data_IF_880138098252
#
_entry.id   IF_880138098252
#
_cell.length_a   1.000
_cell.length_b   1.000
_cell.length_c   1.000
_cell.angle_alpha   90.00
_cell.angle_beta   90.00
_cell.angle_gamma   90.00
#
_symmetry.space_group_name_H-M   'P 1'
#
loop_
_entity.id
_entity.type
_entity.pdbx_description
1 polymer ?
#
# COMPACT_ATOMS: atom_id res chain seq x y z
N UNK A 1 -27.52 7.84 3.64
CA UNK A 1 -26.95 6.73 3.87
C UNK A 1 -25.72 7.46 3.51
N UNK A 2 -24.44 7.70 4.20
CA UNK A 2 -23.11 8.31 4.64
C UNK A 2 -22.55 7.26 3.44
N UNK A 3 -21.35 7.44 2.22
CA UNK A 3 -20.41 6.75 2.00
C UNK A 3 -18.98 6.98 2.91
N UNK A 4 -18.85 6.20 2.77
CA UNK A 4 -17.00 6.36 3.27
C UNK A 4 -16.31 6.05 2.15
N UNK A 5 -14.88 6.95 2.01
CA UNK A 5 -14.12 6.45 0.95
C UNK A 5 -12.87 6.49 1.50
N UNK A 6 -11.91 5.32 0.94
CA UNK A 6 -10.69 4.84 2.09
C UNK A 6 -9.70 4.51 0.87
N UNK A 7 -8.72 5.61 0.88
CA UNK A 7 -7.41 5.62 0.28
C UNK A 7 -6.42 5.52 0.42
N UNK A 8 -5.14 4.50 -0.15
CA UNK A 8 -3.84 4.53 0.49
C UNK A 8 -3.17 4.76 -0.69
N UNK A 9 -1.88 5.66 -0.43
CA UNK A 9 -0.48 5.90 -1.29
C UNK A 9 0.78 5.79 -0.90
N UNK A 10 0.89 4.91 -1.63
CA UNK A 10 2.30 4.65 -1.07
C UNK A 10 3.38 4.62 -2.42
N UNK A 11 4.64 5.35 -2.14
CA UNK A 11 5.68 6.04 -2.96
C UNK A 11 6.77 5.58 -2.07
N UNK A 12 7.82 5.19 -2.73
CA UNK A 12 9.72 4.98 -2.31
C UNK A 12 9.93 6.47 -3.51
N UNK A 13 11.12 7.10 -3.00
CA UNK A 13 11.46 8.09 -4.45
C UNK A 13 12.95 7.46 -4.29
N UNK A 14 13.07 7.45 -5.78
CA UNK A 14 14.43 7.41 -6.52
C UNK A 14 15.28 7.29 -5.90
N UNK A 15 16.51 6.30 -5.78
CA UNK A 15 18.25 6.19 -4.89
C UNK A 15 17.26 6.25 -3.60
N UNK A 16 16.36 5.84 -2.65
CA UNK A 16 16.19 5.20 -1.59
C UNK A 16 17.07 4.23 -1.40
N UNK A 17 17.25 3.65 -0.32
CA UNK A 17 18.14 2.54 0.24
C UNK A 17 17.06 1.37 0.14
N UNK A 18 17.87 0.14 -0.19
CA UNK A 18 16.86 -1.03 -0.19
C UNK A 18 16.08 -1.29 0.89
N UNK A 19 17.18 -1.39 1.87
CA UNK A 19 16.33 -1.29 3.34
C UNK A 19 15.19 -0.70 3.79
N UNK A 20 15.31 0.14 3.30
CA UNK A 20 14.08 1.10 3.69
C UNK A 20 12.78 0.41 2.99
N UNK A 21 12.74 -0.20 1.21
CA UNK A 21 11.75 -0.11 0.16
C UNK A 21 10.71 -1.27 1.08
N UNK A 22 12.68 -2.82 1.59
CA UNK A 22 12.23 -3.56 2.16
C UNK A 22 11.25 -3.41 3.52
N UNK A 23 11.95 -2.40 4.48
CA UNK A 23 11.09 -2.46 6.06
C UNK A 23 9.81 -1.94 5.04
N UNK A 24 9.67 -0.92 4.29
CA UNK A 24 7.82 -0.84 4.08
C UNK A 24 7.18 -1.52 3.70
N UNK A 25 7.82 -2.66 2.82
CA UNK A 25 7.18 -3.60 2.26
C UNK A 25 6.58 -4.78 3.47
N UNK A 26 7.35 -5.22 4.68
CA UNK A 26 7.19 -6.24 5.37
C UNK A 26 6.56 -5.43 6.50
N UNK A 27 6.73 -4.14 6.83
CA UNK A 27 6.03 -3.49 7.88
C UNK A 27 4.07 -2.99 7.28
N UNK A 28 4.22 -2.69 6.22
CA UNK A 28 2.82 -1.66 6.12
C UNK A 28 2.26 -2.55 4.27
N UNK A 29 2.88 -2.42 3.01
CA UNK A 29 2.51 -3.02 1.84
C UNK A 29 1.90 -3.85 2.15
N UNK A 30 2.18 -5.18 2.04
CA UNK A 30 2.41 -6.56 2.73
C UNK A 30 1.20 -6.80 3.72
N UNK A 31 1.37 -6.51 4.67
CA UNK A 31 -0.02 -6.67 5.58
C UNK A 31 -1.04 -5.89 5.63
N UNK A 32 -0.97 -5.21 5.09
CA UNK A 32 -2.40 -3.99 4.75
C UNK A 32 -2.76 -5.29 3.61
N UNK A 33 -2.43 -5.30 2.55
CA UNK A 33 -2.92 -6.47 1.27
C UNK A 33 -3.45 -7.87 1.98
N UNK A 34 -2.48 -8.57 3.15
CA UNK A 34 -2.88 -9.77 2.87
C UNK A 34 -4.37 -9.64 4.61
N UNK A 35 -4.56 -8.50 5.01
CA UNK A 35 -5.38 -8.33 5.56
C UNK A 35 -7.09 -8.06 4.97
N UNK A 36 -6.06 -7.09 3.79
CA UNK A 36 -7.31 -6.60 3.46
C UNK A 36 -8.05 -7.73 2.35
N UNK A 37 -7.04 -8.80 1.66
CA UNK A 37 -7.88 -9.82 1.23
C UNK A 37 -8.68 -10.86 1.75
N UNK A 38 -8.71 -10.58 3.04
CA UNK A 38 -9.46 -11.38 3.84
C UNK A 38 -10.96 -10.83 4.48
N UNK A 39 -11.13 -9.83 3.89
CA UNK A 39 -12.09 -8.67 3.89
C UNK A 39 -12.75 -8.46 2.48
N UNK A 40 -13.12 -8.83 1.65
CA UNK A 40 -13.21 -8.86 0.32
C UNK A 40 -14.38 -8.07 -0.16
N UNK A 41 -15.35 -7.59 1.33
CA UNK A 41 -15.97 -6.13 1.27
C UNK A 41 -15.61 -5.33 1.47
N UNK A 42 -14.40 -5.02 2.23
CA UNK A 42 -13.99 -3.60 2.13
C UNK A 42 -13.27 -3.41 0.93
N UNK A 43 -14.10 -1.51 0.43
CA UNK A 43 -14.02 -1.43 -0.74
C UNK A 43 -12.43 -0.37 -0.11
N UNK A 44 -11.28 0.00 -1.02
CA UNK A 44 -10.18 1.20 -1.08
C UNK A 44 -9.74 1.30 -2.32
N UNK A 45 -9.52 2.62 -2.38
CA UNK A 45 -8.39 2.71 -3.81
C UNK A 45 -7.27 2.48 -3.39
N UNK A 46 -5.96 2.29 -3.85
CA UNK A 46 -4.57 2.11 -3.91
C UNK A 46 -4.15 2.70 -4.98
N UNK A 47 -3.09 3.43 -4.62
CA UNK A 47 -1.79 4.17 -5.41
C UNK A 47 -0.42 3.86 -5.51
N UNK A 48 0.20 3.40 -6.12
CA UNK A 48 1.17 3.07 -6.11
C UNK A 48 2.25 3.61 -7.05
N UNK A 49 2.85 4.43 -6.87
CA UNK A 49 4.18 4.85 -7.58
C UNK A 49 5.03 4.37 -8.94
N UNK A 50 5.57 4.82 -9.60
CA UNK A 50 6.27 3.90 -10.53
C UNK A 50 7.46 3.44 -10.24
N UNK A 51 7.85 4.05 -9.18
CA UNK A 51 9.23 3.59 -8.66
C UNK A 51 9.26 2.60 -7.29
N UNK A 52 8.48 2.55 -7.20
CA UNK A 52 7.93 1.43 -6.36
C UNK A 52 6.98 -0.02 -6.73
N UNK A 53 6.73 0.78 -7.82
CA UNK A 53 5.72 -0.85 -8.78
C UNK A 53 7.50 -1.48 -9.36
N UNK A 54 8.37 -0.90 -9.77
CA UNK A 54 9.30 -1.44 -10.58
C UNK A 54 10.41 -2.54 -9.18
#
# INVERSE_FOLDING_TARGET
>A
MKKLLFGIHNHQPVGNFDWVLRFAYEKSYFPFLEIARDYPEFKFALHITGPLWE
#
